data_IF_737773925508
#
_entry.id   IF_737773925508
#
_cell.length_a   1.000
_cell.length_b   1.000
_cell.length_c   1.000
_cell.angle_alpha   90.00
_cell.angle_beta   90.00
_cell.angle_gamma   90.00
#
_symmetry.space_group_name_H-M   'P 1'
#
loop_
_entity.id
_entity.type
_entity.pdbx_description
1 polymer ?
#
# COMPACT_ATOMS: atom_id res chain seq x y z
N UNK A 1 -11.02 12.98 -1.19
CA UNK A 1 -12.43 13.38 -1.42
C UNK A 1 -13.05 13.09 0.07
N UNK A 2 -12.65 12.34 0.80
CA UNK A 2 -13.27 11.60 2.01
C UNK A 2 -12.99 12.64 3.46
N UNK A 3 -11.72 13.32 3.62
CA UNK A 3 -11.51 13.72 3.99
C UNK A 3 -11.99 15.60 3.91
N UNK A 4 -12.27 16.00 2.57
CA UNK A 4 -12.91 17.04 1.88
C UNK A 4 -14.67 16.87 2.61
N UNK A 5 -14.70 15.66 2.65
CA UNK A 5 -16.85 15.56 2.93
C UNK A 5 -16.41 15.75 4.56
N UNK A 6 -15.22 15.31 5.07
CA UNK A 6 -15.43 15.13 6.51
C UNK A 6 -15.23 16.83 7.48
N UNK A 7 -14.40 17.42 6.20
CA UNK A 7 -14.06 18.73 6.86
C UNK A 7 -15.53 19.58 6.23
N UNK A 8 -15.91 20.24 5.70
CA UNK A 8 -17.49 20.47 5.10
C UNK A 8 -18.25 19.92 6.30
N UNK A 9 -18.76 18.79 6.72
CA UNK A 9 -19.60 18.29 7.48
C UNK A 9 -19.57 18.58 8.46
N UNK A 10 -18.46 18.57 8.94
CA UNK A 10 -17.94 18.97 11.03
C UNK A 10 -18.06 20.57 11.12
N UNK A 11 -17.76 21.60 10.24
CA UNK A 11 -18.08 22.79 9.85
C UNK A 11 -19.18 23.32 10.06
N UNK A 12 -19.80 22.33 9.08
CA UNK A 12 -21.04 22.70 8.80
C UNK A 12 -22.39 22.87 10.30
N UNK A 13 -22.06 21.69 10.77
CA UNK A 13 -22.78 21.11 11.85
C UNK A 13 -22.05 21.67 13.12
N UNK A 14 -20.70 22.23 12.85
CA UNK A 14 -20.58 23.40 14.21
C UNK A 14 -21.07 24.70 14.55
N UNK A 15 -21.49 24.84 12.96
CA UNK A 15 -21.93 26.63 12.79
C UNK A 15 -23.30 26.16 12.90
N UNK A 16 -24.27 25.32 12.74
CA UNK A 16 -25.77 24.85 13.22
C UNK A 16 -25.72 24.82 14.10
N UNK A 17 -24.71 23.82 15.50
CA UNK A 17 -24.80 24.05 16.83
C UNK A 17 -24.32 25.27 17.41
N UNK A 18 -23.51 26.06 17.30
CA UNK A 18 -23.43 27.78 17.75
C UNK A 18 -24.43 28.43 17.75
N UNK A 19 -25.44 28.19 16.85
CA UNK A 19 -26.83 28.92 16.25
C UNK A 19 -27.37 28.07 17.63
N UNK A 20 -28.04 26.71 17.55
CA UNK A 20 -28.55 25.89 18.42
C UNK A 20 -28.45 26.35 20.06
N UNK A 21 -27.50 26.60 20.13
CA UNK A 21 -27.06 27.57 21.88
C UNK A 21 -27.00 28.52 21.80
N UNK A 22 -27.59 29.68 21.33
CA UNK A 22 -27.51 30.61 21.42
C UNK A 22 -25.88 31.32 21.86
N UNK A 23 -25.48 31.37 20.94
CA UNK A 23 -23.67 31.64 21.09
C UNK A 23 -23.53 33.15 21.56
N UNK A 24 -22.99 33.47 22.51
CA UNK A 24 -22.70 34.63 22.62
C UNK A 24 -20.92 35.03 23.04
N UNK A 25 -20.49 34.32 22.89
CA UNK A 25 -18.96 34.19 22.90
C UNK A 25 -18.25 34.82 24.44
N UNK A 26 -19.17 33.76 25.14
CA UNK A 26 -18.61 33.41 26.58
C UNK A 26 -17.44 32.25 26.31
N UNK A 27 -16.74 32.14 27.17
CA UNK A 27 -15.77 30.86 27.53
C UNK A 27 -16.30 29.84 27.65
N UNK A 28 -17.62 29.61 28.23
CA UNK A 28 -18.04 28.39 28.28
C UNK A 28 -18.80 27.91 26.86
N UNK A 29 -19.24 29.00 25.96
CA UNK A 29 -19.94 28.38 24.74
C UNK A 29 -18.51 28.68 23.73
N UNK A 30 -17.74 29.07 24.12
CA UNK A 30 -16.20 28.41 23.22
C UNK A 30 -16.37 26.72 23.00
N UNK A 31 -15.77 26.97 24.50
CA UNK A 31 -15.36 25.20 25.10
C UNK A 31 -16.48 24.49 24.13
N UNK A 32 -17.88 24.40 24.56
CA UNK A 32 -18.58 23.74 23.99
C UNK A 32 -18.80 23.18 22.57
N UNK A 33 -18.06 24.63 21.85
CA UNK A 33 -18.39 24.49 19.76
C UNK A 33 -16.99 23.58 20.23
N UNK A 34 -15.97 24.56 20.75
CA UNK A 34 -14.50 22.87 20.62
C UNK A 34 -15.07 21.59 20.84
N UNK A 35 -15.72 21.49 21.84
CA UNK A 35 -15.84 19.59 22.57
C UNK A 35 -16.80 19.54 21.35
N UNK A 36 -17.93 20.24 20.59
CA UNK A 36 -18.86 19.44 19.60
C UNK A 36 -18.02 19.22 18.42
N UNK A 37 -17.19 19.79 17.89
CA UNK A 37 -16.04 20.02 16.26
C UNK A 37 -15.48 18.82 16.80
N UNK A 38 -14.61 18.93 18.50
CA UNK A 38 -13.49 17.43 18.27
C UNK A 38 -14.72 16.26 18.23
N UNK A 39 -15.59 16.18 18.86
CA UNK A 39 -16.16 15.06 19.10
C UNK A 39 -17.11 14.86 18.02
N UNK A 40 -17.56 15.77 16.91
CA UNK A 40 -18.37 15.30 15.62
C UNK A 40 -16.85 14.68 14.23
N UNK A 41 -16.12 14.95 14.86
CA UNK A 41 -14.74 14.60 13.91
C UNK A 41 -14.42 13.55 14.04
N UNK A 42 -14.53 12.96 15.48
CA UNK A 42 -14.05 11.93 16.21
C UNK A 42 -15.39 10.75 15.39
N UNK A 43 -16.26 11.22 15.46
CA UNK A 43 -17.66 10.26 15.15
C UNK A 43 -17.32 10.22 13.60
N UNK A 44 -17.66 11.33 12.97
CA UNK A 44 -16.96 11.41 11.66
C UNK A 44 -15.65 9.99 11.28
N UNK A 45 -14.82 9.64 11.75
CA UNK A 45 -13.90 8.66 11.45
C UNK A 45 -14.26 7.38 11.94
N UNK A 46 -14.86 7.46 12.79
CA UNK A 46 -15.27 6.02 13.79
C UNK A 46 -16.47 5.69 12.21
N UNK A 47 -17.07 6.46 11.99
CA UNK A 47 -18.58 6.08 10.87
C UNK A 47 -17.53 5.54 9.62
N UNK A 48 -16.63 6.28 9.48
CA UNK A 48 -15.85 5.90 8.23
C UNK A 48 -15.06 4.61 8.70
N UNK A 49 -14.93 4.30 8.98
CA UNK A 49 -14.38 2.65 9.66
C UNK A 49 -14.84 2.15 9.59
N UNK A 50 -15.92 2.25 10.32
CA UNK A 50 -17.30 1.19 10.25
C UNK A 50 -17.69 0.91 8.85
N UNK A 51 -17.81 2.36 7.78
CA UNK A 51 -18.87 1.78 6.77
C UNK A 51 -17.28 0.82 5.79
N UNK A 52 -16.07 1.41 6.28
CA UNK A 52 -15.02 0.47 5.10
C UNK A 52 -15.15 -1.10 6.10
N UNK A 53 -15.00 -1.22 7.04
CA UNK A 53 -14.95 -2.35 7.57
C UNK A 53 -16.24 -3.28 7.06
N UNK A 54 -17.50 -2.83 7.12
CA UNK A 54 -18.89 -3.47 6.51
C UNK A 54 -18.34 -3.38 4.99
N UNK A 55 -18.19 -2.62 4.19
CA UNK A 55 -17.74 -2.75 2.84
C UNK A 55 -16.51 -4.20 2.55
N UNK A 56 -16.01 -4.28 3.42
CA UNK A 56 -14.57 -5.37 3.38
C UNK A 56 -15.49 -6.57 3.73
N UNK A 57 -16.57 -6.73 4.03
CA UNK A 57 -17.00 -8.07 4.61
C UNK A 57 -18.10 -8.29 3.12
N UNK A 58 -18.49 -7.29 2.80
CA UNK A 58 -19.54 -7.46 1.83
C UNK A 58 -19.19 -8.03 0.36
N UNK A 59 -17.63 -7.30 0.00
CA UNK A 59 -16.88 -7.07 -1.00
C UNK A 59 -15.95 -8.79 -1.44
N UNK A 60 -16.13 -9.67 -0.38
CA UNK A 60 -15.32 -10.74 0.07
C UNK A 60 -15.73 -11.60 -1.34
N UNK A 61 -16.96 -11.49 -1.71
CA UNK A 61 -17.34 -12.28 -2.84
C UNK A 61 -17.44 -11.74 -4.37
N UNK A 62 -17.13 -10.89 -4.40
CA UNK A 62 -16.57 -10.10 -5.64
C UNK A 62 -15.11 -11.36 -6.14
N UNK A 63 -14.65 -11.17 -7.92
CA UNK A 63 -12.86 -11.77 -8.09
C UNK A 63 -12.07 -10.72 -7.16
N UNK A 64 -10.61 -10.78 -6.86
CA UNK A 64 -9.96 -10.04 -6.04
C UNK A 64 -9.50 -9.13 -7.35
N UNK A 65 -9.47 -9.23 -8.56
CA UNK A 65 -8.67 -8.21 -9.49
C UNK A 65 -10.06 -7.48 -10.00
N UNK A 66 -10.95 -6.97 -8.90
CA UNK A 66 -12.22 -5.92 -9.21
C UNK A 66 -11.95 -4.76 -8.70
N UNK A 67 -11.40 -3.76 -10.17
CA UNK A 67 -10.95 -2.25 -10.18
C UNK A 67 -11.55 -1.96 -8.71
N UNK A 68 -12.76 -1.87 -8.40
CA UNK A 68 -13.49 -1.06 -7.60
C UNK A 68 -13.61 -1.18 -5.80
N UNK A 69 -13.10 -2.39 -5.60
CA UNK A 69 -12.45 -3.26 -4.52
C UNK A 69 -11.24 -2.08 -4.40
N UNK A 70 -10.10 -2.25 -5.21
CA UNK A 70 -9.14 -1.29 -5.50
C UNK A 70 -9.20 0.23 -5.05
N UNK A 71 -10.34 0.88 -6.15
CA UNK A 71 -10.27 1.92 -5.36
C UNK A 71 -10.86 2.65 -4.38
N UNK A 72 -11.67 1.51 -3.36
CA UNK A 72 -12.38 1.97 -2.20
C UNK A 72 -10.86 1.80 -1.19
N UNK A 73 -10.18 0.71 -1.52
CA UNK A 73 -9.09 0.76 -0.89
C UNK A 73 -8.15 1.53 -0.63
N UNK A 74 -8.16 2.04 -1.85
CA UNK A 74 -6.94 3.39 -2.30
C UNK A 74 -7.58 4.85 -1.40
N UNK A 75 -8.86 5.02 -1.61
CA UNK A 75 -9.28 5.56 -1.14
C UNK A 75 -9.18 5.86 0.12
N UNK A 76 -9.54 5.00 1.02
CA UNK A 76 -9.48 4.81 2.45
C UNK A 76 -8.29 4.66 2.80
N UNK A 77 -6.75 4.40 2.35
CA UNK A 77 -5.72 4.49 2.41
C UNK A 77 -5.18 5.76 2.04
N UNK A 78 -5.59 6.68 1.27
CA UNK A 78 -5.32 8.23 1.27
C UNK A 78 -5.65 8.42 2.17
N UNK A 79 -7.05 8.65 2.91
CA UNK A 79 -7.66 9.03 3.84
C UNK A 79 -7.02 9.03 5.45
N UNK A 80 -6.97 7.58 5.44
CA UNK A 80 -6.15 7.02 7.15
C UNK A 80 -4.19 7.83 7.04
N UNK A 81 -3.81 7.43 5.71
CA UNK A 81 -1.91 6.99 5.98
C UNK A 81 -2.02 8.75 5.79
N UNK A 82 -2.46 9.23 4.42
CA UNK A 82 -1.81 10.24 4.18
C UNK A 82 -2.62 11.36 5.02
N UNK A 83 -3.83 11.82 5.25
CA UNK A 83 -4.36 12.77 6.06
C UNK A 83 -4.27 12.40 7.61
N UNK A 84 -4.91 11.43 8.23
CA UNK A 84 -4.62 11.36 9.81
C UNK A 84 -3.82 10.71 9.98
N UNK A 85 -2.55 10.23 9.57
CA UNK A 85 -1.65 9.96 9.86
C UNK A 85 -0.11 10.70 9.44
N UNK A 86 -0.58 12.13 8.62
CA UNK A 86 0.16 13.45 8.18
C UNK A 86 1.50 12.88 7.60
N UNK A 87 1.51 11.99 6.41
CA UNK A 87 2.34 11.32 5.52
C UNK A 87 1.96 11.91 4.29
N UNK A 88 3.16 12.40 3.43
CA UNK A 88 2.92 12.98 2.28
C UNK A 88 4.10 12.03 1.35
N UNK A 89 3.73 11.33 0.79
CA UNK A 89 4.31 10.88 -0.38
C UNK A 89 5.10 11.11 -1.30
N UNK A 90 5.82 11.44 -2.22
CA UNK A 90 6.39 11.67 -3.47
C UNK A 90 6.52 10.39 -4.28
N UNK A 91 5.76 10.96 -4.97
CA UNK A 91 5.96 9.82 -6.05
C UNK A 91 6.66 10.32 -7.05
N UNK A 92 7.61 9.32 -7.75
CA UNK A 92 8.27 10.00 -9.05
C UNK A 92 8.35 8.86 -9.61
N UNK A 93 8.69 9.16 -10.99
CA UNK A 93 8.93 8.03 -12.15
C UNK A 93 7.41 7.68 -12.18
N UNK A 94 6.12 8.06 -12.33
CA UNK A 94 5.07 7.57 -12.69
C UNK A 94 5.09 7.57 -14.44
N UNK A 95 5.88 7.77 -15.29
CA UNK A 95 5.87 7.68 -16.73
C UNK A 95 6.50 6.58 -17.27
N UNK A 96 7.08 5.64 -16.16
CA UNK A 96 7.59 4.27 -16.11
C UNK A 96 6.93 2.93 -15.81
N UNK A 97 5.22 3.70 -14.88
CA UNK A 97 4.44 3.20 -15.31
C UNK A 97 4.01 1.74 -15.99
N UNK A 98 3.74 0.48 -16.00
CA UNK A 98 3.87 -0.74 -17.09
C UNK A 98 2.27 -0.14 -17.97
N UNK A 99 2.14 -0.63 -19.24
CA UNK A 99 1.30 0.20 -20.05
C UNK A 99 -0.09 -1.08 -20.17
N UNK A 100 0.31 -2.39 -19.90
CA UNK A 100 -0.51 -3.60 -19.51
C UNK A 100 -0.21 -4.06 -18.18
N UNK A 101 -1.72 -5.44 -17.59
CA UNK A 101 -1.29 -5.82 -16.74
C UNK A 101 -0.48 -7.58 -16.19
N UNK A 102 0.23 -7.26 -16.81
CA UNK A 102 1.04 -8.22 -17.20
C UNK A 102 2.39 -8.21 -16.50
N UNK A 103 2.39 -7.64 -15.69
CA UNK A 103 4.24 -7.38 -14.74
C UNK A 103 4.17 -8.11 -13.33
N UNK A 104 5.30 -8.27 -12.81
CA UNK A 104 5.49 -8.32 -11.24
C UNK A 104 6.26 -6.85 -10.70
N UNK A 105 5.97 -6.48 -10.03
CA UNK A 105 6.97 -5.35 -8.91
C UNK A 105 7.46 -5.81 -8.21
N UNK A 106 8.60 -5.71 -8.22
CA UNK A 106 9.81 -5.66 -7.15
C UNK A 106 9.77 -4.57 -6.65
N UNK A 107 10.11 -4.65 -5.29
CA UNK A 107 10.52 -3.31 -4.09
C UNK A 107 11.39 -3.30 -3.13
N UNK A 108 12.28 -3.13 -2.64
CA UNK A 108 13.05 -3.05 -1.52
C UNK A 108 12.01 -3.07 -0.11
N UNK A 109 11.63 -3.21 0.86
CA UNK A 109 11.19 -3.30 2.23
C UNK A 109 11.90 -2.71 3.05
N UNK A 110 10.91 -2.19 3.46
CA UNK A 110 11.30 -0.89 4.77
C UNK A 110 10.40 -0.74 5.99
N UNK A 111 8.99 -0.79 5.71
CA UNK A 111 7.90 -1.07 6.75
C UNK A 111 7.15 -1.49 6.85
N UNK A 112 5.89 -2.01 7.51
CA UNK A 112 5.29 -2.73 7.10
C UNK A 112 3.57 -2.13 6.67
N UNK A 113 3.94 -0.61 6.21
CA UNK A 113 3.28 0.36 5.42
C UNK A 113 3.35 0.54 3.68
N UNK A 114 4.66 -0.23 3.76
CA UNK A 114 5.25 -0.02 1.51
C UNK A 114 3.93 -0.61 1.12
N UNK A 115 3.13 -1.37 1.25
CA UNK A 115 2.02 -2.04 0.70
C UNK A 115 1.32 -1.35 -0.07
N UNK A 116 0.81 -0.34 1.14
CA UNK A 116 -0.20 0.57 1.24
C UNK A 116 0.11 1.77 0.50
N UNK A 117 1.68 1.54 0.38
CA UNK A 117 2.35 3.23 -0.78
C UNK A 117 2.71 2.73 -2.10
N UNK A 118 2.98 1.26 -2.09
CA UNK A 118 2.68 0.98 -3.88
C UNK A 118 1.63 0.70 -4.24
N UNK A 119 0.15 0.75 -3.78
CA UNK A 119 -1.01 0.89 -4.08
C UNK A 119 -1.23 1.96 -4.26
N UNK A 120 -1.02 2.79 -3.78
CA UNK A 120 -0.82 4.51 -4.17
C UNK A 120 -0.67 4.61 -5.53
N UNK A 121 0.46 4.05 -5.58
CA UNK A 121 1.16 4.68 -7.14
C UNK A 121 0.51 3.65 -8.02
N UNK A 122 0.39 2.15 -7.65
CA UNK A 122 -0.86 1.22 -8.90
C UNK A 122 -1.80 1.56 -8.35
N UNK A 123 -2.61 2.86 -8.18
CA UNK A 123 -3.82 2.71 -7.76
C UNK A 123 -5.37 1.96 -9.46
N UNK A 124 -4.56 2.59 -10.37
CA UNK A 124 -5.03 1.75 -11.70
C UNK A 124 -5.37 0.76 -12.40
N UNK A 125 -4.69 -0.09 -11.02
CA UNK A 125 -4.02 -1.68 -11.66
C UNK A 125 -4.84 -2.44 -10.56
N UNK A 126 -4.70 -4.03 -10.62
CA UNK A 126 -5.58 -4.88 -9.47
C UNK A 126 -4.31 -5.64 -8.91
N UNK A 127 -3.57 -4.65 -8.43
CA UNK A 127 -2.31 -4.79 -7.52
C UNK A 127 -2.73 -5.93 -6.28
N UNK A 128 -2.16 -6.76 -6.17
CA UNK A 128 -2.06 -7.57 -5.45
C UNK A 128 -0.83 -8.29 -4.74
N UNK A 129 -0.83 -9.16 -3.30
CA UNK A 129 0.56 -8.97 -2.15
C UNK A 129 0.89 -10.27 -2.32
N UNK A 130 2.23 -10.97 -2.29
CA UNK A 130 2.31 -12.17 -1.34
C UNK A 130 3.02 -11.97 0.19
N UNK A 131 1.93 -12.55 1.10
CA UNK A 131 1.95 -12.12 2.26
C UNK A 131 2.10 -13.04 3.51
N UNK A 132 2.95 -12.67 4.55
CA UNK A 132 3.09 -13.51 5.26
C UNK A 132 1.96 -14.51 6.15
N UNK A 133 1.71 -15.60 6.55
CA UNK A 133 0.86 -16.54 7.12
C UNK A 133 0.03 -16.01 8.37
N UNK A 134 0.56 -15.77 9.11
CA UNK A 134 0.59 -15.00 10.35
C UNK A 134 -0.28 -13.69 9.91
N UNK A 135 -0.27 -12.99 8.83
CA UNK A 135 -1.09 -11.65 8.57
C UNK A 135 -2.77 -12.23 8.26
N UNK A 136 -2.77 -13.26 7.94
CA UNK A 136 -3.66 -13.72 7.42
C UNK A 136 -4.82 -14.84 9.20
N UNK A 137 -4.08 -14.48 10.63
CA UNK A 137 -4.67 -14.99 11.51
C UNK A 137 -5.76 -13.57 11.99
N UNK A 138 -5.31 -12.61 11.75
CA UNK A 138 -5.87 -11.07 12.28
C UNK A 138 -7.22 -11.25 10.92
N UNK A 139 -8.51 -11.24 11.44
CA UNK A 139 -9.81 -11.76 11.24
C UNK A 139 -9.80 -10.42 9.83
N UNK A 140 -9.67 -9.01 10.72
CA UNK A 140 -9.56 -7.86 9.68
C UNK A 140 -9.04 -7.77 8.07
N UNK A 141 -7.88 -8.19 8.88
CA UNK A 141 -6.66 -8.23 7.28
C UNK A 141 -6.70 -9.40 7.15
N UNK A 142 -7.16 -10.57 7.11
CA UNK A 142 -7.52 -11.88 6.20
C UNK A 142 -8.40 -11.43 5.15
N UNK A 143 -9.63 -10.97 5.64
CA UNK A 143 -10.47 -10.42 4.91
C UNK A 143 -10.53 -9.37 3.78
N UNK A 144 -9.52 -8.05 4.00
CA UNK A 144 -8.82 -7.25 2.87
C UNK A 144 -8.07 -8.36 2.29
N UNK A 145 -7.17 -9.03 2.50
CA UNK A 145 -6.55 -9.77 1.77
C UNK A 145 -6.98 -10.39 0.98
N UNK A 146 -7.74 -11.64 1.52
CA UNK A 146 -8.50 -12.01 0.67
C UNK A 146 -9.53 -11.42 -0.35
N UNK A 147 -10.39 -10.56 0.07
CA UNK A 147 -10.66 -9.47 -0.79
C UNK A 147 -10.52 -9.17 -2.39
N UNK A 148 -8.58 -8.51 -2.13
CA UNK A 148 -8.11 -8.52 -3.26
C UNK A 148 -7.25 -9.81 -3.84
N UNK A 149 -7.36 -11.28 -3.08
CA UNK A 149 -6.63 -12.20 -3.45
C UNK A 149 -5.30 -11.83 -3.30
N UNK A 150 -4.72 -11.74 -1.80
CA UNK A 150 -3.41 -11.88 -1.13
C UNK A 150 -3.08 -13.01 -1.30
N UNK A 151 -1.58 -13.74 -1.33
CA UNK A 151 -1.01 -15.07 -1.36
C UNK A 151 -0.74 -15.19 -0.40
N UNK A 152 -0.76 -16.18 0.59
CA UNK A 152 -0.42 -16.83 1.69
C UNK A 152 0.96 -17.21 1.47
N UNK A 153 2.26 -17.13 1.79
CA UNK A 153 3.50 -17.95 2.08
C UNK A 153 3.48 -18.24 3.41
N UNK A 154 3.79 -19.43 3.74
CA UNK A 154 4.02 -20.01 4.71
C UNK A 154 5.67 -20.19 5.19
N UNK A 155 6.64 -19.93 5.83
CA UNK A 155 8.06 -20.11 5.87
C UNK A 155 8.76 -21.05 6.01
N UNK A 156 7.79 -22.11 6.50
CA UNK A 156 8.19 -23.17 7.28
C UNK A 156 9.11 -24.10 5.73
N UNK A 157 10.57 -24.31 5.99
CA UNK A 157 11.32 -24.99 5.17
C UNK A 157 11.04 -26.24 4.66
N UNK A 158 10.97 -26.69 3.18
CA UNK A 158 9.91 -28.14 2.72
C UNK A 158 9.03 -27.85 2.50
N UNK A 159 8.16 -26.60 2.39
CA UNK A 159 6.62 -26.30 2.71
C UNK A 159 6.15 -26.48 1.36
N UNK A 160 5.07 -27.48 0.64
CA UNK A 160 4.37 -27.50 -0.26
C UNK A 160 3.64 -26.29 -0.63
N UNK A 161 3.38 -25.64 0.77
CA UNK A 161 2.77 -24.19 0.11
C UNK A 161 3.33 -23.46 -0.40
N UNK A 162 4.41 -23.12 -0.02
CA UNK A 162 5.70 -22.18 -0.91
C UNK A 162 5.80 -22.63 -2.03
N UNK A 163 5.66 -23.97 -2.59
CA UNK A 163 5.51 -23.81 -4.46
C UNK A 163 4.02 -23.63 -4.79
N UNK A 164 3.26 -23.62 -3.97
CA UNK A 164 1.30 -23.42 -4.67
C UNK A 164 1.67 -22.15 -4.45
N UNK A 165 1.75 -21.64 -3.74
CA UNK A 165 2.13 -19.67 -3.79
C UNK A 165 2.87 -19.38 -5.15
N UNK A 166 3.55 -19.61 -5.34
CA UNK A 166 4.36 -19.15 -6.52
C UNK A 166 3.80 -19.94 -7.92
N UNK A 167 3.19 -21.04 -7.57
CA UNK A 167 2.33 -21.41 -8.84
C UNK A 167 1.01 -20.72 -9.01
N UNK A 168 0.65 -20.18 -7.83
CA UNK A 168 -0.87 -19.16 -7.97
C UNK A 168 -0.06 -17.83 -8.02
N UNK A 169 0.79 -17.20 -7.72
CA UNK A 169 0.93 -15.87 -7.96
C UNK A 169 1.60 -16.21 -9.75
N UNK A 170 2.11 -17.46 -10.56
CA UNK A 170 2.26 -17.52 -12.10
C UNK A 170 1.21 -17.22 -12.33
N UNK A 171 0.13 -17.44 -12.43
CA UNK A 171 -1.10 -17.83 -12.69
C UNK A 171 -2.31 -16.89 -12.55
N UNK A 172 -2.31 -15.98 -11.19
CA UNK A 172 -2.52 -14.45 -11.49
C UNK A 172 -1.95 -13.41 -12.42
N UNK A 173 -0.69 -12.97 -12.22
CA UNK A 173 -0.06 -12.29 -13.23
C UNK A 173 -0.27 -12.84 -14.65
N UNK A 174 -0.54 -13.83 -15.23
CA UNK A 174 -0.67 -14.38 -16.64
C UNK A 174 -2.23 -14.08 -16.60
N UNK A 175 -3.05 -13.75 -15.24
CA UNK A 175 -4.32 -13.79 -16.05
C UNK A 175 -4.85 -11.91 -15.59
N UNK A 176 -3.47 -10.92 -16.15
CA UNK A 176 -3.60 -9.66 -15.59
C UNK A 176 -3.83 -8.99 -14.12
N UNK A 177 -3.26 -10.00 -12.84
CA UNK A 177 -3.57 -9.15 -11.69
C UNK A 177 -2.46 -9.39 -11.34
N UNK A 178 -1.29 -8.26 -11.75
CA UNK A 178 -0.53 -8.24 -10.57
C UNK A 178 -0.24 -8.20 -9.33
N UNK A 179 1.48 -8.61 -9.77
CA UNK A 179 1.66 -8.98 -8.08
C UNK A 179 2.80 -8.26 -7.29
N UNK A 180 2.86 -7.30 -6.43
CA UNK A 180 4.00 -7.09 -5.88
C UNK A 180 4.95 -7.96 -4.34
N UNK A 181 5.93 -7.85 -4.83
CA UNK A 181 6.81 -8.84 -3.83
C UNK A 181 7.82 -8.49 -3.40
N UNK A 182 8.51 -8.34 -1.42
CA UNK A 182 9.74 -7.48 -1.34
C UNK A 182 9.87 -9.25 -0.97
N UNK A 183 11.17 -8.99 -2.32
CA UNK A 183 12.16 -10.29 -2.34
C UNK A 183 12.99 -10.49 -0.96
N UNK A 184 13.77 -9.57 -0.51
CA UNK A 184 14.32 -9.37 0.88
C UNK A 184 13.86 -10.15 2.07
N UNK A 185 12.36 -10.50 1.79
CA UNK A 185 11.94 -11.55 2.75
C UNK A 185 11.19 -11.08 4.16
N UNK A 186 12.25 -10.11 4.28
CA UNK A 186 11.94 -9.11 5.85
C UNK A 186 11.92 -7.87 5.64
N UNK A 187 11.60 -7.03 6.47
CA UNK A 187 11.71 -5.85 6.90
C UNK A 187 13.32 -5.31 6.77
N UNK A 188 13.52 -4.10 6.57
CA UNK A 188 15.69 -3.48 6.96
C UNK A 188 15.12 -2.60 7.91
N UNK A 189 13.65 -1.74 8.02
CA UNK A 189 13.49 -0.67 9.55
C UNK A 189 14.76 0.38 8.85
N UNK A 190 15.51 0.56 7.60
CA UNK A 190 16.51 1.35 7.27
C UNK A 190 16.39 1.72 5.91
N UNK A 191 17.14 2.64 5.29
CA UNK A 191 16.71 3.02 4.18
C UNK A 191 18.37 2.04 3.32
N UNK A 192 18.34 1.19 3.58
CA UNK A 192 19.24 -0.05 3.25
C UNK A 192 18.41 -1.14 2.27
N UNK A 193 18.82 -1.88 1.17
CA UNK A 193 18.50 -2.93 0.77
C UNK A 193 19.09 -3.98 0.88
N UNK A 194 18.12 -4.91 1.31
CA UNK A 194 18.75 -6.09 2.00
C UNK A 194 19.05 -7.68 0.38
N UNK A 195 19.73 -8.42 0.46
CA UNK A 195 19.91 -9.16 -0.97
C UNK A 195 18.38 -9.92 -0.83
N UNK A 196 17.80 -10.13 -2.71
CA UNK A 196 16.97 -10.37 -2.75
C UNK A 196 16.86 -12.24 -2.95
N UNK A 197 15.70 -12.72 -2.79
CA UNK A 197 15.57 -13.74 -2.21
C UNK A 197 15.28 -14.98 -4.18
N UNK A 198 16.16 -15.01 -4.81
CA UNK A 198 16.30 -15.42 -6.37
C UNK A 198 15.18 -16.22 -6.81
N UNK A 199 14.76 -17.27 -6.08
CA UNK A 199 13.80 -17.84 -6.28
C UNK A 199 12.20 -17.10 -6.46
N UNK A 200 12.06 -15.66 -6.07
CA UNK A 200 11.02 -14.62 -6.33
C UNK A 200 10.67 -14.63 -7.82
N UNK A 201 12.10 -14.90 -9.00
CA UNK A 201 11.80 -13.80 -10.10
C UNK A 201 11.41 -15.43 -11.15
N UNK A 202 11.38 -16.44 -10.23
CA UNK A 202 10.53 -17.73 -11.02
C UNK A 202 9.18 -17.20 -11.49
N UNK A 203 8.51 -15.98 -11.00
CA UNK A 203 7.12 -15.75 -11.39
C UNK A 203 7.55 -14.94 -12.33
N UNK A 204 7.91 -13.85 -12.68
CA UNK A 204 8.34 -13.32 -14.05
C UNK A 204 8.29 -14.16 -15.18
N UNK A 205 9.73 -15.21 -15.18
CA UNK A 205 10.22 -16.14 -16.18
C UNK A 205 9.30 -16.84 -16.50
N UNK A 206 7.96 -17.50 -15.39
CA UNK A 206 7.09 -18.28 -15.95
C UNK A 206 5.54 -17.82 -16.01
N UNK A 207 6.04 -16.53 -15.86
CA UNK A 207 4.60 -15.96 -16.63
C UNK A 207 4.53 -15.31 -17.57
N UNK A 208 6.00 -15.17 -18.23
CA UNK A 208 6.39 -14.08 -18.98
C UNK A 208 5.96 -12.92 -19.04
N UNK A 209 6.32 -12.45 -18.04
CA UNK A 209 5.60 -10.74 -17.53
C UNK A 209 6.82 -10.26 -17.05
N UNK A 210 6.46 -8.58 -17.60
CA UNK A 210 7.63 -8.02 -17.42
C UNK A 210 7.99 -7.49 -15.70
N UNK A 211 8.76 -6.91 -15.74
CA UNK A 211 9.48 -6.67 -14.08
C UNK A 211 9.24 -4.69 -13.88
N UNK A 212 8.27 -4.30 -12.75
CA UNK A 212 8.20 -2.94 -12.65
C UNK A 212 8.94 -2.49 -11.13
N UNK A 213 10.39 -2.70 -11.18
CA UNK A 213 10.78 -1.88 -9.77
C UNK A 213 10.75 -1.12 -9.44
N UNK A 214 10.71 -1.09 -7.80
CA UNK A 214 10.15 0.46 -7.11
C UNK A 214 11.14 0.53 -5.97
N UNK A 215 11.67 1.55 -6.08
CA UNK A 215 12.46 2.18 -4.94
C UNK A 215 11.60 2.62 -3.86
N UNK A 216 11.36 2.44 -2.58
CA UNK A 216 11.11 2.85 -1.43
C UNK A 216 12.04 3.85 -0.61
N UNK A 217 11.86 5.02 -0.18
CA UNK A 217 12.72 5.49 0.71
C UNK A 217 11.98 6.35 2.08
N UNK A 218 12.83 5.95 2.87
CA UNK A 218 12.13 6.96 4.26
C UNK A 218 10.89 6.19 4.81
N UNK A 219 10.53 5.10 4.62
CA UNK A 219 9.03 4.58 4.71
C UNK A 219 9.00 4.38 6.27
N UNK A 220 10.27 4.28 7.07
CA UNK A 220 10.66 4.03 8.80
C UNK A 220 9.56 5.49 9.22
N UNK A 221 9.64 6.11 8.76
CA UNK A 221 8.56 7.42 8.68
C UNK A 221 7.59 7.80 8.86
N UNK A 222 6.70 6.95 8.48
CA UNK A 222 5.01 6.46 8.63
C UNK A 222 4.48 5.87 9.68
N UNK A 223 5.34 5.56 9.97
CA UNK A 223 5.34 4.54 11.42
C UNK A 223 5.35 5.12 12.93
N UNK A 224 5.87 6.66 13.07
CA UNK A 224 5.92 7.69 13.69
C UNK A 224 4.61 8.21 14.20
N UNK A 225 3.92 7.59 15.00
CA UNK A 225 2.49 7.98 15.24
C UNK A 225 2.53 9.84 16.07
N UNK A 226 3.36 9.97 16.47
CA UNK A 226 3.46 11.17 17.71
C UNK A 226 4.35 12.71 16.77
N UNK A 227 4.14 12.40 15.40
CA UNK A 227 4.62 13.69 14.74
C UNK A 227 3.71 15.03 14.96
N UNK A 228 4.83 15.79 15.14
CA UNK A 228 3.84 17.22 14.76
C UNK A 228 4.17 17.62 13.63
N UNK A 229 5.50 17.01 12.49
CA UNK A 229 5.62 17.07 11.26
C UNK A 229 5.31 16.36 10.34
N UNK A 230 4.39 17.00 9.58
CA UNK A 230 4.30 16.12 8.18
C UNK A 230 5.65 15.36 7.75
N UNK A 231 5.67 13.79 8.10
CA UNK A 231 6.27 13.15 7.24
C UNK A 231 6.40 12.62 5.55
N UNK A 232 7.85 13.14 5.01
CA UNK A 232 8.02 13.15 3.47
C UNK A 232 8.69 11.33 3.55
N UNK A 233 7.78 10.79 2.02
CA UNK A 233 8.20 9.71 2.09
C UNK A 233 8.71 9.51 0.53
N UNK A 234 9.25 8.86 -0.06
CA UNK A 234 9.44 8.62 -1.59
C UNK A 234 9.25 7.17 -2.01
N UNK A 235 8.47 7.42 -3.24
CA UNK A 235 8.06 6.53 -3.98
C UNK A 235 8.90 6.72 -4.88
N UNK A 236 9.46 5.90 -5.80
CA UNK A 236 10.11 5.96 -7.59
C UNK A 236 9.85 4.67 -8.08
N UNK A 237 8.92 4.75 -9.15
CA UNK A 237 8.92 3.71 -10.04
C UNK A 237 10.06 3.72 -11.10
N UNK A 238 10.68 2.76 -11.32
CA UNK A 238 12.30 2.48 -12.46
C UNK A 238 11.79 2.26 -13.37
N UNK A 239 12.66 2.37 -14.67
CA UNK A 239 12.00 2.04 -15.79
C UNK A 239 11.73 0.44 -15.82
N UNK A 240 10.55 0.04 -16.63
CA UNK A 240 10.14 -1.52 -16.54
C UNK A 240 11.07 -2.49 -17.26
N UNK A 241 11.60 -3.06 -16.37
CA UNK A 241 12.90 -4.29 -17.34
C UNK A 241 11.07 -5.13 -18.10
N UNK A 242 12.05 -5.42 -18.98
CA UNK A 242 11.20 -6.35 -20.30
C UNK A 242 11.41 -7.42 -20.19
N UNK A 243 10.24 -8.48 -20.62
CA UNK A 243 10.47 -9.96 -20.47
C UNK A 243 11.70 -10.54 -21.23
N UNK A 244 12.01 -10.14 -22.23
CA UNK A 244 13.09 -9.56 -23.59
C UNK A 244 14.25 -9.42 -23.14
N UNK A 245 14.09 -8.52 -22.00
CA UNK A 245 15.69 -8.65 -21.23
C UNK A 245 16.31 -9.66 -20.78
N UNK A 246 15.54 -10.22 -20.31
CA UNK A 246 15.81 -10.78 -19.16
C UNK A 246 15.20 -12.96 -19.57
N UNK A 247 14.71 -12.86 -19.93
CA UNK A 247 14.24 -14.26 -20.41
C UNK A 247 15.06 -15.14 -20.69
N UNK A 248 16.67 -15.07 -21.02
CA UNK A 248 17.67 -16.40 -21.19
C UNK A 248 18.36 -16.04 -20.09
N UNK A 249 18.18 -15.42 -18.67
CA UNK A 249 18.90 -15.43 -17.52
C UNK A 249 18.58 -16.61 -16.75
N UNK A 250 18.93 -16.53 -15.90
CA UNK A 250 18.65 -17.17 -14.77
C UNK A 250 18.29 -16.67 -13.55
N UNK A 251 17.77 -16.65 -12.42
CA UNK A 251 16.92 -16.32 -11.67
C UNK A 251 17.80 -15.40 -10.70
N UNK A 252 19.15 -16.15 -9.94
CA UNK A 252 20.13 -15.46 -9.72
C UNK A 252 20.46 -13.88 -10.46
N UNK A 253 20.59 -14.09 -11.90
CA UNK A 253 20.94 -12.81 -12.39
C UNK A 253 19.89 -12.02 -12.65
N UNK A 254 18.78 -12.12 -12.94
CA UNK A 254 17.83 -11.42 -12.55
C UNK A 254 17.39 -10.44 -11.41
N UNK A 255 18.04 -11.67 -10.10
CA UNK A 255 17.95 -10.76 -8.57
C UNK A 255 18.96 -9.90 -8.65
N UNK A 256 20.06 -10.43 -9.03
CA UNK A 256 21.38 -9.31 -9.14
C UNK A 256 20.85 -7.84 -9.72
N UNK A 257 20.49 -8.27 -10.87
CA UNK A 257 20.07 -7.15 -12.20
C UNK A 257 19.06 -6.00 -11.55
N UNK A 258 18.61 -6.86 -10.95
CA UNK A 258 17.02 -6.00 -10.49
C UNK A 258 17.61 -4.91 -8.97
N UNK A 259 18.19 -5.59 -8.09
CA UNK A 259 18.45 -5.19 -6.82
C UNK A 259 19.51 -4.14 -7.05
N UNK A 260 20.13 -4.62 -7.77
CA UNK A 260 21.46 -3.47 -8.48
C UNK A 260 20.67 -2.69 -8.75
N UNK A 261 19.54 -2.20 -9.63
CA UNK A 261 18.56 -1.07 -10.07
C UNK A 261 18.31 -0.18 -8.80
N UNK A 262 17.81 -0.91 -7.61
CA UNK A 262 16.99 -0.25 -6.55
C UNK A 262 18.32 -0.07 -5.46
N UNK A 263 19.03 -0.47 -5.50
CA UNK A 263 20.40 -0.44 -5.20
C UNK A 263 21.07 1.30 -5.13
N UNK A 264 21.49 1.66 -6.75
CA UNK A 264 21.82 2.47 -7.39
C UNK A 264 21.34 3.96 -7.06
N UNK A 265 19.44 3.73 -7.33
CA UNK A 265 18.80 4.55 -7.19
C UNK A 265 18.41 5.02 -5.50
N UNK A 266 18.27 3.91 -4.50
CA UNK A 266 18.74 4.21 -3.17
C UNK A 266 19.79 5.67 -2.52
N UNK A 267 21.03 5.02 -3.34
CA UNK A 267 22.16 5.88 -3.05
C UNK A 267 21.66 7.63 -3.67
N UNK A 268 20.86 7.68 -4.54
CA UNK A 268 20.75 9.11 -4.93
C UNK A 268 20.20 9.68 -4.00
N UNK A 269 19.18 9.32 -2.97
CA UNK A 269 18.58 9.77 -1.85
C UNK A 269 19.13 10.06 -0.92
N UNK A 270 20.60 9.70 -0.87
CA UNK A 270 21.43 10.14 0.29
C UNK A 270 22.51 11.52 -0.13
N UNK A 271 22.04 11.63 -1.17
CA UNK A 271 22.49 12.81 -1.43
C UNK A 271 21.46 14.10 -1.45
N UNK A 272 20.46 13.96 -1.25
CA UNK A 272 18.96 14.71 -1.01
C UNK A 272 19.28 14.82 0.23
#
# INVERSE_FOLDING_TARGET
MIALIQFILTIAGTIVYGFAIDFEFILMDIFKVILFFVGANLLFVIFTLLIFIFYIFISEKSPGNDMRKHKVLHQFNLYIFNFLYRVKPVILGKENLPKDNNFLIISNHIEYTDPLYIKQVYSDYPVTFITKEELHEIKILKNIMNGISCISLSRKVGDRQALQAVIQAIKQVKEGQPIAVFPEGTRSHSNTVKQFKSGTFKIALKAKSDISPVCLYNMHKTVDIFKFKIAKVFIKVLPVIKYDEFKDMDTQEISDLVHKRIEDELSKFKDT
#
